data_IF_413726240780
#
_entry.id   IF_413726240780
#
_cell.length_a   1.000
_cell.length_b   1.000
_cell.length_c   1.000
_cell.angle_alpha   90.00
_cell.angle_beta   90.00
_cell.angle_gamma   90.00
#
_symmetry.space_group_name_H-M   'P 1'
#
loop_
_entity.id
_entity.type
_entity.pdbx_description
1 polymer ?
#
# COMPACT_ATOMS: atom_id res chain seq x y z
N UNK A 1 12.10 -17.05 -9.14
CA UNK A 1 11.86 -15.61 -8.22
C UNK A 1 11.19 -15.65 -7.51
N UNK A 2 11.50 -15.22 -5.84
CA UNK A 2 10.28 -14.90 -5.14
C UNK A 2 10.01 -13.39 -5.12
N UNK A 3 8.28 -13.70 -5.85
CA UNK A 3 8.00 -12.47 -6.03
C UNK A 3 7.80 -10.95 -4.89
N UNK A 4 7.68 -9.90 -5.63
CA UNK A 4 7.94 -8.48 -4.64
C UNK A 4 6.55 -8.54 -4.53
N UNK A 5 6.18 -8.34 -3.27
CA UNK A 5 5.27 -7.63 -2.58
C UNK A 5 5.16 -6.42 -1.88
N UNK A 6 4.76 -5.36 -2.18
CA UNK A 6 4.76 -4.14 -1.94
C UNK A 6 3.25 -3.08 -1.21
N UNK A 7 3.47 -2.45 -0.54
CA UNK A 7 2.62 -1.82 -0.03
C UNK A 7 1.98 -0.39 -0.08
N UNK A 8 1.24 0.64 -0.55
CA UNK A 8 1.17 1.92 -0.78
C UNK A 8 0.28 2.50 0.66
N UNK A 9 1.08 3.21 1.27
CA UNK A 9 0.24 4.05 2.38
C UNK A 9 0.46 5.53 2.39
N UNK A 10 -0.20 6.32 2.94
CA UNK A 10 0.08 7.71 2.91
C UNK A 10 -1.86 8.32 2.97
N UNK A 11 -1.86 9.55 3.27
CA UNK A 11 -2.62 10.62 3.22
C UNK A 11 -3.40 10.55 1.60
N UNK A 12 -4.92 11.15 1.72
CA UNK A 12 -5.50 11.23 0.34
C UNK A 12 -5.14 12.56 -0.55
N UNK A 13 -4.81 11.67 -1.90
CA UNK A 13 -4.62 12.80 -2.99
C UNK A 13 -2.92 12.92 -2.81
N UNK A 14 -2.18 11.69 -1.91
CA UNK A 14 -1.20 12.24 -2.45
C UNK A 14 -0.33 10.90 -3.49
N UNK A 15 -0.95 10.44 -4.55
CA UNK A 15 -0.81 10.22 -5.36
C UNK A 15 -0.18 8.24 -5.26
N UNK A 16 -0.67 7.77 -4.20
CA UNK A 16 -0.72 6.15 -4.48
C UNK A 16 -1.20 5.65 -5.34
N UNK A 17 -2.43 5.75 -5.52
CA UNK A 17 -3.07 5.44 -7.14
C UNK A 17 -2.46 5.32 -8.43
N UNK A 18 -1.32 6.46 -8.92
CA UNK A 18 -0.84 6.74 -9.95
C UNK A 18 0.49 6.10 -9.63
N UNK A 19 1.37 6.01 -8.29
CA UNK A 19 2.69 5.35 -8.01
C UNK A 19 1.90 3.55 -8.29
N UNK A 20 1.08 2.82 -8.20
CA UNK A 20 0.50 1.38 -8.28
C UNK A 20 0.63 1.13 -9.80
N UNK A 21 -0.30 2.19 -10.86
CA UNK A 21 -0.62 2.19 -12.03
C UNK A 21 0.64 1.77 -12.59
N UNK A 22 1.49 3.18 -12.35
CA UNK A 22 2.88 3.11 -12.93
C UNK A 22 3.92 2.01 -12.56
N UNK A 23 3.97 1.04 -11.57
CA UNK A 23 4.17 -0.38 -11.15
C UNK A 23 3.88 -0.78 -12.28
N UNK A 24 2.56 -1.43 -12.29
CA UNK A 24 1.52 -2.33 -13.30
C UNK A 24 1.89 -1.86 -14.20
N UNK A 25 1.86 -0.64 -14.72
CA UNK A 25 2.49 -0.51 -16.36
C UNK A 25 3.87 -0.59 -16.99
N UNK A 26 4.82 -0.37 -16.30
CA UNK A 26 6.25 -0.65 -16.23
C UNK A 26 6.88 -1.35 -15.58
N UNK A 27 6.37 -2.26 -14.88
CA UNK A 27 7.03 -3.16 -14.34
C UNK A 27 6.44 -4.48 -14.00
N UNK A 28 5.14 -4.91 -14.81
CA UNK A 28 4.71 -5.90 -14.10
C UNK A 28 3.84 -6.17 -13.45
N UNK A 29 3.85 -5.66 -12.14
CA UNK A 29 3.33 -5.64 -10.95
C UNK A 29 1.60 -6.07 -11.06
N UNK A 30 1.09 -6.85 -10.21
CA UNK A 30 -0.29 -6.52 -9.93
C UNK A 30 -0.58 -5.52 -9.23
N UNK A 31 -1.63 -5.17 -9.75
CA UNK A 31 -2.53 -4.69 -8.41
C UNK A 31 -3.61 -4.86 -7.31
N UNK A 32 -3.90 -4.65 -6.46
CA UNK A 32 -4.73 -5.13 -5.35
C UNK A 32 -4.66 -3.84 -4.62
N UNK A 33 -6.11 -3.35 -4.55
CA UNK A 33 -6.44 -2.18 -4.22
C UNK A 33 -7.70 -2.73 -2.76
N UNK A 34 -7.21 -2.00 -1.78
CA UNK A 34 -8.14 -2.61 -0.34
C UNK A 34 -9.12 -1.57 -1.12
N UNK A 35 -9.13 -0.54 -1.74
CA UNK A 35 -10.73 0.23 -1.63
C UNK A 35 -11.99 -0.67 -2.66
N UNK A 36 -11.31 -1.60 -3.31
CA UNK A 36 -11.99 -2.24 -4.19
C UNK A 36 -12.45 -3.52 -4.17
N UNK A 37 -12.34 -3.64 -2.31
CA UNK A 37 -12.77 -4.37 -1.49
C UNK A 37 -14.20 -4.06 -1.29
N UNK A 38 -14.03 -2.71 -0.46
CA UNK A 38 -14.85 -1.54 0.06
C UNK A 38 -16.04 -1.58 -1.37
N UNK A 39 -15.17 -0.70 -2.56
CA UNK A 39 -16.71 -1.26 -3.67
C UNK A 39 -17.56 -1.69 -4.07
N UNK A 40 -16.69 -2.92 -4.17
CA UNK A 40 -17.70 -4.20 -4.29
C UNK A 40 -18.40 -4.70 -2.90
N UNK A 41 -18.45 -4.36 -1.60
CA UNK A 41 -19.15 -4.33 -0.42
C UNK A 41 -20.01 -3.68 -0.29
N UNK A 42 -20.09 -2.30 -0.61
CA UNK A 42 -21.24 -1.01 -1.08
C UNK A 42 -21.88 -1.51 -2.51
N UNK A 43 -21.22 -1.91 -3.43
CA UNK A 43 -22.33 -2.30 -4.46
C UNK A 43 -23.15 -3.74 -4.01
N UNK A 44 -22.63 -4.37 -3.29
CA UNK A 44 -23.17 -5.85 -2.13
C UNK A 44 -24.59 -5.60 -1.63
N UNK A 45 -24.17 -4.37 -0.82
CA UNK A 45 -25.60 -3.73 0.12
C UNK A 45 -26.14 -2.92 -0.74
N UNK A 46 -26.14 -2.60 -2.10
CA UNK A 46 -26.84 -1.58 -2.93
C UNK A 46 -26.78 0.09 -2.42
N UNK A 47 -25.62 0.15 -1.98
CA UNK A 47 -25.11 1.42 -1.27
C UNK A 47 -24.31 2.49 -2.29
N UNK A 48 -24.34 3.70 -2.25
CA UNK A 48 -23.89 4.47 -3.24
C UNK A 48 -22.09 4.45 -3.24
N UNK A 49 -21.82 4.68 -4.44
CA UNK A 49 -19.99 4.47 -4.74
C UNK A 49 -19.50 5.74 -3.84
N UNK A 50 -20.00 6.69 -2.93
CA UNK A 50 -19.20 7.58 -2.36
C UNK A 50 -18.46 7.46 -1.39
N UNK A 51 -17.42 8.44 -1.15
CA UNK A 51 -16.64 8.39 -0.19
C UNK A 51 -17.25 7.96 1.52
N UNK A 52 -18.52 8.52 2.29
CA UNK A 52 -18.71 7.99 3.21
C UNK A 52 -19.52 6.66 3.26
N UNK A 53 -19.92 6.03 2.41
CA UNK A 53 -20.18 4.70 2.02
C UNK A 53 -19.47 3.54 1.59
N UNK A 54 -18.31 4.11 1.13
CA UNK A 54 -17.09 3.16 0.55
C UNK A 54 -16.12 2.83 2.13
N UNK A 55 -16.27 4.36 2.89
CA UNK A 55 -15.90 3.98 4.50
C UNK A 55 -16.37 3.16 5.62
N UNK A 56 -17.70 3.40 5.27
CA UNK A 56 -18.64 2.53 6.03
C UNK A 56 -18.34 1.15 5.71
N UNK A 57 -18.39 0.34 4.65
CA UNK A 57 -18.53 -0.50 3.76
C UNK A 57 -17.08 -1.01 4.50
N UNK A 58 -16.07 -0.13 4.38
CA UNK A 58 -14.65 -0.75 5.23
C UNK A 58 -14.60 -0.58 6.50
N UNK A 59 -15.18 -0.15 7.02
CA UNK A 59 -15.44 -0.31 8.53
C UNK A 59 -16.21 -1.73 8.75
N UNK A 60 -17.31 -1.93 8.00
CA UNK A 60 -18.07 -3.27 7.87
C UNK A 60 -17.36 -4.29 7.86
N UNK A 61 -16.23 -4.79 6.68
CA UNK A 61 -15.31 -5.41 6.05
C UNK A 61 -14.29 -5.81 7.51
N UNK A 62 -13.99 -4.86 8.08
CA UNK A 62 -12.99 -4.96 9.24
C UNK A 62 -13.71 -5.79 10.34
N UNK A 63 -15.16 -4.81 10.71
CA UNK A 63 -15.45 -5.76 12.16
C UNK A 63 -14.52 -5.68 12.97
N UNK A 64 -14.43 -6.49 13.70
CA UNK A 64 -13.54 -6.47 15.08
C UNK A 64 -12.02 -6.42 14.73
N UNK A 65 -11.71 -7.38 13.50
CA UNK A 65 -10.66 -7.10 12.94
C UNK A 65 -9.94 -5.88 11.95
N UNK A 66 -9.19 -5.18 13.06
CA UNK A 66 -8.48 -3.96 12.04
C UNK A 66 -7.53 -4.14 10.63
N UNK A 67 -6.67 -5.60 10.40
CA UNK A 67 -6.00 -6.18 9.63
C UNK A 67 -6.54 -6.55 8.74
N UNK A 68 -8.44 -7.29 8.90
CA UNK A 68 -9.17 -8.55 7.40
C UNK A 68 -8.91 -7.71 6.43
N UNK A 69 -8.99 -6.41 5.71
CA UNK A 69 -8.61 -6.35 4.61
C UNK A 69 -7.18 -6.47 3.86
N UNK A 70 -6.13 -6.16 4.92
CA UNK A 70 -5.04 -6.73 4.32
C UNK A 70 -4.71 -8.42 4.61
N UNK A 71 -5.40 -9.14 5.11
CA UNK A 71 -5.60 -10.32 5.22
C UNK A 71 -6.49 -10.60 3.72
N UNK A 72 -7.79 -10.10 3.45
CA UNK A 72 -8.39 -10.40 2.22
C UNK A 72 -7.25 -10.01 0.75
N UNK A 73 -6.39 -9.03 0.97
CA UNK A 73 -5.57 -8.69 -0.03
C UNK A 73 -4.32 -9.44 0.04
N UNK A 74 -3.67 -10.49 0.91
CA UNK A 74 -2.52 -11.45 0.77
C UNK A 74 -3.15 -12.39 0.32
N UNK A 75 -4.50 -13.16 0.61
CA UNK A 75 -4.94 -14.28 0.37
C UNK A 75 -5.10 -14.16 -1.01
N UNK A 76 -5.36 -12.89 -2.05
CA UNK A 76 -5.06 -12.59 -3.25
C UNK A 76 -3.80 -12.75 -3.97
N UNK A 77 -2.53 -12.50 -3.01
CA UNK A 77 -1.42 -13.09 -3.95
C UNK A 77 -0.85 -13.93 -3.52
N UNK A 78 -1.25 -14.93 -3.41
CA UNK A 78 -1.10 -16.61 -3.28
C UNK A 78 -0.80 -16.90 -4.82
N UNK A 79 -0.97 -16.64 -5.56
CA UNK A 79 -1.35 -17.29 -7.39
C UNK A 79 -0.26 -16.26 -8.12
N UNK A 80 -0.24 -14.65 -7.70
CA UNK A 80 0.42 -13.64 -8.29
C UNK A 80 1.94 -13.38 -8.76
N UNK A 81 2.65 -13.01 -9.50
CA UNK A 81 3.45 -12.54 -9.55
C UNK A 81 3.96 -11.42 -8.72
N UNK A 82 4.98 -10.23 -9.06
CA UNK A 82 4.89 -8.99 -8.44
C UNK A 82 3.37 -8.47 -7.79
N UNK A 83 3.64 -7.90 -6.95
CA UNK A 83 1.93 -6.98 -6.54
C UNK A 83 2.27 -6.39 -5.43
N UNK A 84 1.11 -4.66 -6.04
CA UNK A 84 1.57 -4.16 -4.98
C UNK A 84 -0.21 -3.57 -4.51
N UNK A 85 -0.19 -3.50 -3.18
CA UNK A 85 -1.69 -3.18 -2.64
C UNK A 85 -1.36 -1.89 -2.21
N UNK A 86 -2.55 -1.28 -3.00
CA UNK A 86 -2.99 0.36 -2.82
C UNK A 86 -4.08 0.38 -2.03
N UNK A 87 -4.03 1.47 -0.71
CA UNK A 87 -5.24 1.80 -0.19
C UNK A 87 -4.92 1.28 1.16
N UNK A 88 -3.67 1.12 1.81
CA UNK A 88 -2.95 0.51 3.36
C UNK A 88 -3.49 1.88 4.00
N UNK A 89 -4.42 1.66 4.90
CA UNK A 89 -4.78 3.51 5.87
C UNK A 89 -4.30 3.05 7.09
N UNK A 90 -4.54 1.61 7.43
CA UNK A 90 -4.68 1.50 9.45
C UNK A 90 -3.05 0.75 9.70
N UNK A 91 -2.36 1.15 11.06
CA UNK A 91 -0.99 0.81 11.43
C UNK A 91 -1.82 -0.88 11.29
N UNK A 92 -2.82 -1.77 11.55
CA UNK A 92 -2.68 -2.99 11.41
C UNK A 92 -2.28 -3.38 10.57
N UNK A 93 -3.42 -2.97 9.74
CA UNK A 93 -3.03 -3.24 8.21
C UNK A 93 -1.37 -3.77 7.84
N UNK A 94 -1.28 -2.59 7.78
CA UNK A 94 0.64 -2.38 7.74
C UNK A 94 1.28 -3.12 8.33
N UNK A 95 1.12 -3.39 9.65
CA UNK A 95 1.60 -4.26 10.37
C UNK A 95 1.49 -5.90 9.96
N UNK A 96 0.20 -6.22 9.54
CA UNK A 96 0.15 -7.77 8.90
C UNK A 96 0.62 -7.30 8.18
N UNK A 97 0.64 -6.85 6.91
CA UNK A 97 1.51 -7.03 5.61
C UNK A 97 3.15 -7.38 6.08
N UNK A 98 3.52 -6.16 6.95
CA UNK A 98 4.93 -6.40 6.91
C UNK A 98 4.94 -7.92 7.64
N UNK A 99 4.43 -8.03 8.75
CA UNK A 99 4.29 -9.79 9.50
C UNK A 99 5.04 -10.95 8.16
N UNK A 100 3.94 -10.62 6.66
CA UNK A 100 3.84 -11.91 6.09
C UNK A 100 5.26 -11.19 4.91
N UNK A 101 6.33 -10.15 4.98
CA UNK A 101 7.05 -9.91 4.43
C UNK A 101 6.59 -9.02 2.75
N UNK A 102 5.89 -8.04 2.90
CA UNK A 102 5.13 -6.88 2.40
C UNK A 102 5.93 -5.89 2.70
N UNK A 103 6.64 -5.48 1.53
CA UNK A 103 7.61 -4.07 1.63
C UNK A 103 6.66 -2.63 1.96
N UNK A 104 7.05 -1.82 2.46
CA UNK A 104 6.38 -0.86 3.07
C UNK A 104 6.79 0.47 2.81
N UNK A 105 5.94 1.22 1.31
CA UNK A 105 6.17 2.09 0.52
C UNK A 105 5.02 3.68 1.54
N UNK A 106 5.69 4.60 1.92
CA UNK A 106 4.91 5.67 2.34
C UNK A 106 5.20 6.71 1.16
N UNK A 107 4.03 6.93 0.77
CA UNK A 107 3.80 7.99 -0.48
C UNK A 107 3.76 9.73 0.01
N UNK A 108 4.43 10.34 0.15
CA UNK A 108 4.91 11.70 0.72
C UNK A 108 4.54 12.86 -0.66
N UNK A 109 3.79 13.79 -0.06
CA UNK A 109 2.63 14.87 -0.96
C UNK A 109 2.78 16.17 0.14
N UNK A 110 3.35 16.93 0.04
CA UNK A 110 3.03 18.63 0.58
C UNK A 110 1.19 18.59 0.76
N UNK A 111 0.49 19.27 1.50
CA UNK A 111 -0.97 19.13 1.73
C UNK A 111 -1.33 19.92 0.86
N UNK A 112 -1.17 20.78 0.09
CA UNK A 112 -1.62 21.94 -0.40
C UNK A 112 -1.57 21.15 -1.98
N UNK A 113 -0.71 20.83 -2.43
CA UNK A 113 -0.87 19.67 -3.54
C UNK A 113 -1.95 18.81 -3.43
N UNK A 114 -1.69 17.92 -2.14
CA UNK A 114 -2.75 17.21 -2.32
C UNK A 114 -4.33 17.41 -2.30
N UNK A 115 -4.26 18.39 -1.24
CA UNK A 115 -5.79 18.93 -1.36
C UNK A 115 -6.29 19.98 -2.67
N UNK A 116 -5.11 20.72 -3.89
CA UNK A 116 -5.62 20.80 -4.75
C UNK A 116 -6.11 19.70 -6.43
N UNK A 117 -4.97 18.46 -5.62
CA UNK A 117 -5.52 17.16 -6.25
C UNK A 117 -7.04 16.89 -6.04
N UNK A 118 -7.69 16.96 -5.07
CA UNK A 118 -8.56 16.55 -4.26
C UNK A 118 -9.78 17.61 -4.89
N UNK A 119 -9.53 18.84 -4.72
CA UNK A 119 -10.90 19.75 -5.15
C UNK A 119 -10.72 19.45 -6.80
N UNK A 120 -10.06 19.31 -7.60
CA UNK A 120 -9.74 18.58 -8.71
C UNK A 120 -10.75 17.56 -9.17
N UNK A 121 -10.70 16.64 -8.35
CA UNK A 121 -11.56 15.38 -8.28
C UNK A 121 -12.72 15.27 -8.06
N UNK A 122 -13.02 15.56 -6.64
CA UNK A 122 -14.19 15.23 -6.08
C UNK A 122 -14.94 17.25 -6.26
N UNK A 123 -14.37 17.71 -6.74
CA UNK A 123 -15.52 19.16 -7.02
C UNK A 123 -15.70 19.87 -5.55
N UNK A 124 -15.25 19.23 -4.48
CA UNK A 124 -15.63 20.18 -3.15
C UNK A 124 -14.43 20.51 -2.71
N UNK A 125 -14.59 22.06 -1.88
CA UNK A 125 -13.83 22.51 -1.61
C UNK A 125 -12.87 21.76 0.37
N UNK A 126 -14.18 20.92 0.86
CA UNK A 126 -13.45 20.53 2.18
C UNK A 126 -13.04 19.09 1.77
N UNK A 127 -12.23 18.71 2.40
CA UNK A 127 -11.77 17.20 2.59
C UNK A 127 -12.06 16.51 3.93
N UNK A 128 -13.20 15.94 4.15
CA UNK A 128 -13.47 15.66 5.43
C UNK A 128 -12.45 14.64 5.96
N UNK A 129 -12.35 14.96 7.41
CA UNK A 129 -11.14 14.46 8.35
C UNK A 129 -11.68 13.11 8.74
N UNK A 130 -11.73 11.92 8.45
CA UNK A 130 -12.19 10.75 8.62
C UNK A 130 -10.87 10.25 9.56
N UNK A 131 -11.04 9.41 10.76
CA UNK A 131 -9.76 9.16 11.50
C UNK A 131 -8.64 8.07 10.39
N UNK A 132 -9.18 7.45 9.56
CA UNK A 132 -8.00 7.03 9.10
C UNK A 132 -7.44 7.95 8.05
N UNK A 133 -7.96 8.47 8.06
CA UNK A 133 -6.84 9.83 6.88
C UNK A 133 -5.68 10.18 7.88
N UNK A 134 -6.54 10.32 9.18
CA UNK A 134 -5.02 10.80 9.95
C UNK A 134 -4.33 9.64 10.85
N UNK A 135 -4.31 8.35 10.62
CA UNK A 135 -3.76 7.33 10.74
C UNK A 135 -2.85 7.20 9.65
N UNK A 136 -3.16 7.74 8.36
CA UNK A 136 -3.01 6.95 7.54
C UNK A 136 -0.79 7.68 6.97
N UNK A 137 -1.04 8.45 7.59
CA UNK A 137 0.68 9.45 7.72
C UNK A 137 1.06 8.78 9.15
N UNK A 138 0.59 8.40 9.87
CA UNK A 138 1.62 7.31 10.74
C UNK A 138 2.01 5.90 10.79
N UNK A 139 1.24 5.61 9.26
CA UNK A 139 1.33 3.85 8.97
C UNK A 139 3.20 4.06 8.47
N UNK A 140 3.81 2.15 9.27
CA UNK A 140 4.98 2.18 9.37
C UNK A 140 5.61 1.90 7.30
N UNK A 141 6.43 2.17 7.50
CA UNK A 141 6.76 1.97 6.10
C UNK A 141 8.56 1.75 5.96
N UNK A 142 8.83 1.17 5.01
CA UNK A 142 10.14 1.08 4.87
C UNK A 142 10.82 1.67 4.00
N UNK A 143 10.33 2.31 3.02
CA UNK A 143 10.55 3.43 2.16
C UNK A 143 9.82 4.68 2.04
N UNK A 144 10.21 5.67 1.79
CA UNK A 144 9.40 6.90 1.50
C UNK A 144 9.61 7.16 -0.04
N UNK A 145 8.41 7.14 -0.63
CA UNK A 145 8.53 7.86 -2.56
C UNK A 145 7.67 9.50 -1.86
N UNK A 146 8.70 10.21 -2.24
CA UNK A 146 7.76 11.55 -2.65
C UNK A 146 7.48 12.27 -4.21
N UNK A 147 6.42 12.31 -3.53
CA UNK A 147 5.27 12.73 -4.77
C UNK A 147 5.10 13.87 -5.40
N UNK A 148 5.47 15.05 -4.70
CA UNK A 148 5.36 16.44 -4.59
C UNK A 148 5.97 16.95 -6.06
N UNK A 149 6.40 16.13 -6.71
CA UNK A 149 7.24 17.06 -7.64
C UNK A 149 6.37 16.89 -9.35
N UNK A 150 6.77 17.73 -10.32
CA UNK A 150 6.52 17.33 -11.60
C UNK A 150 7.09 15.83 -12.29
N UNK A 151 5.78 15.90 -13.26
CA UNK A 151 5.65 14.30 -13.88
C UNK A 151 7.21 13.88 -14.18
N UNK A 152 8.28 14.43 -14.67
CA UNK A 152 9.33 13.90 -14.86
C UNK A 152 10.51 13.35 -13.27
N UNK A 153 10.35 14.09 -12.55
CA UNK A 153 10.76 13.95 -11.63
C UNK A 153 9.84 12.71 -10.55
N UNK A 154 8.80 12.68 -10.77
CA UNK A 154 8.14 12.02 -10.03
C UNK A 154 8.23 10.55 -11.14
N UNK A 155 8.20 10.45 -11.90
CA UNK A 155 8.69 8.95 -12.84
C UNK A 155 10.18 8.88 -12.42
N UNK A 156 11.09 9.52 -12.15
CA UNK A 156 12.51 9.14 -11.89
C UNK A 156 12.30 8.63 -10.08
N UNK A 157 11.60 9.50 -9.25
CA UNK A 157 11.81 8.94 -8.23
C UNK A 157 10.92 7.59 -8.42
N UNK A 158 10.08 7.14 -8.80
CA UNK A 158 9.52 5.78 -9.04
C UNK A 158 10.48 4.71 -9.73
N UNK A 159 11.38 5.27 -10.48
CA UNK A 159 13.15 4.34 -10.71
C UNK A 159 13.74 4.03 -9.89
N UNK A 160 13.87 5.08 -8.89
CA UNK A 160 14.42 4.88 -8.04
C UNK A 160 13.85 3.74 -6.74
N UNK A 161 12.47 3.99 -6.57
CA UNK A 161 11.67 3.00 -5.93
C UNK A 161 12.07 1.46 -5.93
N UNK A 162 11.84 1.76 -7.35
CA UNK A 162 11.66 -0.16 -7.84
C UNK A 162 13.72 -0.48 -7.80
N UNK A 163 14.53 0.48 -7.50
CA UNK A 163 15.76 -0.18 -7.50
C UNK A 163 15.86 -0.64 -6.37
N UNK A 164 15.64 0.25 -5.26
CA UNK A 164 16.14 -0.03 -3.32
C UNK A 164 14.62 -1.33 -3.21
N UNK A 165 13.52 -1.51 -3.91
CA UNK A 165 13.03 -2.77 -3.79
C UNK A 165 13.72 -4.35 -4.06
N UNK A 166 14.27 -3.81 -4.97
CA UNK A 166 15.31 -4.83 -5.79
C UNK A 166 16.24 -4.89 -4.69
N UNK A 167 16.67 -4.09 -4.27
CA UNK A 167 17.85 -3.92 -3.16
C UNK A 167 17.65 -4.87 -1.93
N UNK A 168 16.39 -4.40 -1.56
CA UNK A 168 15.82 -5.02 -0.32
C UNK A 168 15.11 -5.99 -0.11
N UNK A 169 15.08 -6.40 -1.17
CA UNK A 169 14.41 -8.19 -1.21
C UNK A 169 16.21 -9.05 -1.24
N UNK A 170 17.06 -8.74 -2.17
CA UNK A 170 18.24 -9.29 -2.26
C UNK A 170 18.76 -9.56 -0.90
N UNK A 171 18.42 -8.33 -0.07
CA UNK A 171 19.61 -8.36 1.23
C UNK A 171 18.25 -9.24 1.93
N UNK A 172 17.20 -9.29 2.33
CA UNK A 172 15.98 -9.99 3.00
C UNK A 172 16.47 -10.80 2.49
N UNK A 173 16.51 -11.64 1.82
CA UNK A 173 16.75 -13.20 1.15
C UNK A 173 18.20 -13.68 1.57
N UNK A 174 19.16 -12.99 1.68
CA UNK A 174 20.22 -13.10 2.10
C UNK A 174 20.36 -13.26 3.80
N UNK A 175 19.64 -12.33 4.25
CA UNK A 175 19.25 -12.85 6.02
C UNK A 175 18.66 -13.85 5.98
N UNK A 176 17.72 -14.20 5.52
CA UNK A 176 16.82 -15.75 5.99
C UNK A 176 17.66 -16.44 6.10
N UNK A 177 18.66 -17.10 4.66
CA UNK A 177 19.42 -17.80 4.48
C UNK A 177 20.50 -17.99 5.70
N UNK A 178 20.86 -16.84 6.57
CA UNK A 178 21.62 -17.35 7.14
C UNK A 178 20.99 -17.98 8.55
N UNK A 179 19.80 -17.26 8.76
CA UNK A 179 19.08 -17.73 10.01
C UNK A 179 18.56 -19.07 9.59
N UNK A 180 18.85 -19.94 8.69
CA UNK A 180 18.48 -20.97 8.62
C UNK A 180 19.58 -22.17 8.46
N UNK A 181 20.84 -21.54 8.39
CA UNK A 181 21.47 -22.70 8.56
C UNK A 181 21.83 -23.75 10.13
N UNK A 182 21.90 -24.90 9.67
CA UNK A 182 21.91 -25.40 11.13
C UNK A 182 23.43 -24.96 11.68
N UNK A 183 23.04 -24.76 12.94
CA UNK A 183 24.84 -24.58 14.10
C UNK A 183 25.21 -25.83 13.96
N UNK A 184 26.38 -25.94 13.33
CA UNK A 184 27.25 -27.15 13.14
C UNK A 184 28.11 -27.12 14.68
N UNK A 185 27.01 -28.41 15.24
CA UNK A 185 27.45 -28.69 16.77
C UNK A 185 28.72 -29.57 16.50
N UNK A 186 29.95 -29.02 16.83
CA UNK A 186 31.45 -29.47 16.92
C UNK A 186 31.07 -30.62 17.57
N UNK A 187 31.51 -32.02 17.23
CA UNK A 187 31.75 -33.13 18.12
C UNK A 187 32.93 -33.03 18.48
N UNK A 188 33.70 -32.58 19.82
CA UNK A 188 35.10 -32.94 20.09
C UNK A 188 34.92 -34.61 21.27
#
# INVERSE_FOLDING_TARGET
MEPVRVYLSGPAGAGKTEAAIWLCRRHGFTRISLGDFCRAEAERLGWPCDRTHLQAAGDRLRGVDPARLAAMAMERTRRLGDVVIDGVRLVAEAEYLRAHGVIGVRVETPQEVRWARLRRRDGSGEVPIHPTETEAATVPADLVLSAASLPLAYDRNLRLLVARLVTLRVTRRALAHRSSAPAQHGIQ
#
